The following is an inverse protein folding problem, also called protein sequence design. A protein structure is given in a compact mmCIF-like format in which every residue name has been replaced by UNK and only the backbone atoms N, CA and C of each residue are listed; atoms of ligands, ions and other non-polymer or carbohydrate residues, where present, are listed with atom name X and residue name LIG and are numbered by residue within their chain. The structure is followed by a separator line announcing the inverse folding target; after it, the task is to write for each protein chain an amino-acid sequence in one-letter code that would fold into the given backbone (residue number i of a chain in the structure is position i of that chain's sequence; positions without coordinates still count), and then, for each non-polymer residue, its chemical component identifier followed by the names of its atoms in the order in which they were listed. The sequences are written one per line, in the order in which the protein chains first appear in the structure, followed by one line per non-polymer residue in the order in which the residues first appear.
data_IF_401371005609
#
_entry.id   IF_401371005609
#
_cell.length_a   1.000
_cell.length_b   1.000
_cell.length_c   1.000
_cell.angle_alpha   90.00
_cell.angle_beta   90.00
_cell.angle_gamma   90.00
#
_symmetry.space_group_name_H-M   'P 1'
#
loop_
_entity.id
_entity.type
_entity.pdbx_description
1 polymer ?
#
# COMPACT_ATOMS: atom_id res chain seq x y z
N UNK A 1 17.19 17.23 4.98
CA UNK A 1 18.75 16.00 4.79
C UNK A 1 18.52 15.10 3.55
N UNK A 2 17.44 14.99 3.56
CA UNK A 2 17.80 14.02 2.10
C UNK A 2 18.17 14.93 0.30
N UNK A 3 17.07 16.13 0.50
CA UNK A 3 18.01 17.02 -0.39
C UNK A 3 19.06 17.90 -0.41
N UNK A 4 19.43 17.80 0.67
CA UNK A 4 21.13 18.17 1.14
C UNK A 4 22.18 17.31 0.73
N UNK A 5 21.88 15.96 0.40
CA UNK A 5 22.64 14.99 0.41
C UNK A 5 22.08 13.96 -0.84
N UNK A 6 21.59 14.94 -1.82
CA UNK A 6 21.56 14.71 -3.18
C UNK A 6 22.88 15.16 -3.98
N UNK A 7 23.32 13.88 -4.90
CA UNK A 7 24.30 14.72 -6.05
C UNK A 7 23.83 15.87 -6.70
N UNK A 8 25.09 16.18 -6.84
CA UNK A 8 24.53 17.85 -8.08
C UNK A 8 23.84 16.59 -9.42
N UNK A 9 22.56 17.61 -9.71
CA UNK A 9 22.44 17.08 -10.96
C UNK A 9 20.95 16.01 -11.10
N UNK A 10 20.96 15.52 -9.53
CA UNK A 10 20.09 14.64 -9.26
C UNK A 10 18.65 15.51 -8.87
N UNK A 11 17.46 14.43 -9.50
CA UNK A 11 16.15 14.17 -9.11
C UNK A 11 15.46 13.73 -8.33
N UNK A 12 15.35 14.46 -6.59
CA UNK A 12 14.04 13.53 -5.83
C UNK A 12 12.81 12.66 -6.58
N UNK A 13 12.52 11.83 -6.83
CA UNK A 13 11.03 11.38 -6.84
C UNK A 13 10.67 10.67 -6.25
N UNK A 14 9.70 11.57 -5.13
CA UNK A 14 8.88 10.95 -3.70
C UNK A 14 7.80 10.32 -4.67
N UNK A 15 7.18 9.01 -3.96
CA UNK A 15 6.69 8.52 -4.44
C UNK A 15 5.74 8.75 -3.19
N UNK A 16 4.65 9.01 -3.18
CA UNK A 16 3.74 9.78 -2.21
C UNK A 16 2.25 8.99 -2.60
N UNK A 17 2.42 7.71 -3.50
CA UNK A 17 1.18 6.96 -3.58
C UNK A 17 0.35 6.41 -2.69
N UNK A 18 0.53 6.31 -1.17
CA UNK A 18 -0.13 6.04 0.08
C UNK A 18 0.14 6.83 0.92
N UNK A 19 0.16 8.28 0.71
CA UNK A 19 0.31 9.23 1.45
C UNK A 19 -1.21 9.83 2.11
N UNK A 20 -2.29 9.35 1.51
CA UNK A 20 -3.88 9.95 1.97
C UNK A 20 -4.20 8.67 2.48
N UNK A 21 -3.20 7.74 2.99
CA UNK A 21 -3.55 6.62 3.74
C UNK A 21 -3.18 6.62 5.37
N UNK A 22 -1.81 7.59 4.97
CA UNK A 22 -0.72 7.88 6.02
C UNK A 22 -1.05 9.30 7.24
N UNK A 23 -0.98 8.83 7.98
CA UNK A 23 -1.57 10.17 9.34
C UNK A 23 -0.65 11.33 9.15
N UNK A 24 -1.99 12.58 9.38
CA UNK A 24 -0.91 13.75 8.65
C UNK A 24 0.33 13.76 9.87
N UNK A 25 0.98 14.38 8.90
CA UNK A 25 2.22 15.05 9.27
C UNK A 25 3.64 13.68 8.33
N UNK A 26 2.83 12.81 7.88
CA UNK A 26 3.73 11.94 7.15
C UNK A 26 4.69 12.13 6.19
N UNK A 27 4.43 13.32 5.36
CA UNK A 27 4.54 13.87 4.26
C UNK A 27 5.43 15.21 4.40
N UNK A 28 6.74 14.85 3.90
CA UNK A 28 8.01 16.04 3.99
C UNK A 28 7.23 16.93 4.02
N UNK A 29 8.29 18.28 4.19
CA UNK A 29 7.63 19.60 3.92
C UNK A 29 8.81 20.08 3.03
N UNK A 30 8.25 19.65 1.85
CA UNK A 30 9.09 20.28 0.52
C UNK A 30 8.25 21.19 0.01
N UNK A 31 9.06 22.04 -0.62
CA UNK A 31 8.30 22.98 -1.63
C UNK A 31 7.91 22.32 -3.28
N UNK A 32 6.57 22.54 -3.28
CA UNK A 32 6.69 22.58 -4.91
C UNK A 32 7.32 23.09 -5.99
N UNK A 33 8.04 24.27 -5.81
CA UNK A 33 8.70 24.80 -6.46
C UNK A 33 10.31 24.49 -6.51
N UNK A 34 10.63 23.61 -5.68
CA UNK A 34 12.13 23.17 -5.77
C UNK A 34 12.53 22.57 -7.49
N UNK A 35 12.87 22.36 -7.66
CA UNK A 35 13.30 22.20 -9.34
C UNK A 35 14.02 21.18 -9.05
N UNK A 36 14.32 20.50 -7.81
CA UNK A 36 15.20 18.68 -7.59
C UNK A 36 13.91 18.01 -7.12
N UNK A 37 12.73 18.05 -6.77
CA UNK A 37 12.01 17.63 -6.47
C UNK A 37 10.80 17.19 -7.43
N UNK A 38 10.14 16.03 -7.60
CA UNK A 38 8.66 15.51 -8.34
C UNK A 38 8.04 14.51 -7.29
N UNK A 39 7.09 15.11 -7.02
CA UNK A 39 5.97 14.48 -5.76
C UNK A 39 5.13 13.05 -6.68
N UNK A 40 4.87 12.20 -6.49
CA UNK A 40 4.17 11.63 -7.60
C UNK A 40 3.04 10.99 -6.95
N UNK A 41 1.88 11.20 -6.52
CA UNK A 41 0.61 10.31 -6.13
C UNK A 41 -0.89 10.04 -7.35
N UNK A 42 -1.38 9.26 -7.04
CA UNK A 42 -2.46 8.32 -7.48
C UNK A 42 -3.92 8.30 -6.99
N UNK A 43 -4.65 8.08 -7.83
CA UNK A 43 -6.25 8.47 -7.71
C UNK A 43 -6.78 6.35 -7.01
N UNK A 44 -5.35 5.16 -7.03
CA UNK A 44 -5.51 4.13 -6.83
C UNK A 44 -5.73 3.78 -5.75
N UNK A 45 -5.33 4.47 -4.69
CA UNK A 45 -5.64 3.75 -3.51
C UNK A 45 -7.01 4.83 -2.83
N UNK A 46 -6.77 5.32 -1.88
CA UNK A 46 -7.85 5.92 -0.69
C UNK A 46 -8.59 6.45 -1.74
N UNK A 47 -8.14 7.17 -3.16
CA UNK A 47 -10.03 7.61 -3.60
C UNK A 47 -10.69 6.16 -4.47
N UNK A 48 -10.18 4.91 -4.46
CA UNK A 48 -10.60 3.47 -4.83
C UNK A 48 -10.62 3.78 -6.30
N UNK A 49 -9.80 4.50 -7.25
CA UNK A 49 -10.05 4.78 -8.73
C UNK A 49 -8.78 4.23 -9.34
N UNK A 50 -8.80 2.71 -8.89
CA UNK A 50 -7.68 2.33 -9.36
C UNK A 50 -7.53 1.65 -10.77
N UNK A 51 -8.87 1.09 -10.97
CA UNK A 51 -9.36 0.63 -12.56
C UNK A 51 -9.49 2.38 -13.48
N UNK A 52 -9.13 3.64 -13.15
CA UNK A 52 -9.48 4.30 -13.93
C UNK A 52 -7.94 4.72 -14.58
N UNK A 53 -7.30 4.26 -14.09
CA UNK A 53 -5.76 4.50 -14.12
C UNK A 53 -5.40 6.00 -14.33
N UNK A 54 -5.62 6.45 -13.19
CA UNK A 54 -4.82 8.08 -13.06
C UNK A 54 -4.29 7.99 -11.72
N UNK A 55 -3.26 9.09 -12.16
CA UNK A 55 -2.04 9.85 -10.69
C UNK A 55 -2.09 11.51 -11.72
N UNK A 56 -1.60 12.19 -10.65
CA UNK A 56 -0.79 13.36 -10.83
C UNK A 56 0.47 13.53 -10.00
N UNK A 57 1.48 14.29 -10.74
CA UNK A 57 2.98 14.75 -10.44
C UNK A 57 2.55 16.53 -10.18
N UNK A 58 3.64 16.54 -8.94
CA UNK A 58 3.56 17.93 -8.46
C UNK A 58 5.03 18.21 -8.68
N UNK A 59 5.33 19.28 -9.02
CA UNK A 59 7.23 20.41 -9.06
C UNK A 59 7.04 21.34 -10.07
N UNK A 60 7.87 21.77 -10.16
CA UNK A 60 8.13 23.17 -10.63
C UNK A 60 7.82 23.38 -11.77
N UNK A 61 7.42 24.35 -12.49
CA UNK A 61 6.76 24.46 -13.72
C UNK A 61 7.34 23.82 -15.21
N UNK A 62 8.87 24.31 -14.95
CA UNK A 62 9.92 23.04 -16.07
C UNK A 62 9.97 22.11 -16.40
N UNK A 63 10.17 21.05 -14.49
CA UNK A 63 10.10 19.78 -15.17
C UNK A 63 8.20 19.13 -15.63
N UNK A 64 7.44 19.50 -14.92
CA UNK A 64 6.38 19.66 -15.66
C UNK A 64 6.09 20.10 -17.01
N UNK A 65 7.07 20.84 -17.52
CA UNK A 65 6.81 21.14 -19.47
C UNK A 65 6.98 20.15 -19.29
N UNK A 66 8.79 19.25 -19.24
CA UNK A 66 9.24 18.32 -19.39
C UNK A 66 8.64 16.89 -19.50
N UNK A 67 7.60 16.81 -18.78
CA UNK A 67 6.51 15.47 -18.71
C UNK A 67 5.69 15.78 -19.76
N UNK A 68 5.52 17.15 -20.26
CA UNK A 68 4.18 17.52 -21.56
C UNK A 68 5.18 16.84 -22.84
N UNK A 69 6.41 17.28 -22.72
CA UNK A 69 7.27 16.48 -24.13
C UNK A 69 6.99 15.15 -24.24
N UNK A 70 7.01 14.64 -23.56
CA UNK A 70 7.49 12.70 -23.56
C UNK A 70 5.68 11.88 -22.87
N UNK A 71 4.78 12.72 -22.35
CA UNK A 71 3.75 11.85 -21.92
C UNK A 71 3.24 11.72 -23.38
N UNK A 72 1.99 10.73 -23.35
CA UNK A 72 0.82 10.48 -24.25
C UNK A 72 -0.40 11.17 -24.34
N UNK A 73 -0.34 12.20 -25.26
CA UNK A 73 -0.78 13.07 -25.53
C UNK A 73 -2.81 13.16 -24.83
N UNK A 74 -3.22 11.77 -25.66
CA UNK A 74 -4.41 11.46 -25.26
C UNK A 74 -4.39 10.02 -24.30
N UNK A 75 -3.44 9.76 -23.24
CA UNK A 75 -3.04 8.77 -22.53
C UNK A 75 -4.14 8.82 -21.45
N UNK A 76 -4.79 9.78 -21.08
CA UNK A 76 -5.85 9.76 -20.10
C UNK A 76 -7.40 9.53 -20.63
N UNK A 77 -8.08 9.14 -20.16
CA UNK A 77 -9.32 9.05 -20.66
C UNK A 77 -10.52 10.06 -20.13
N UNK A 78 -11.72 10.40 -20.46
CA UNK A 78 -12.81 11.55 -19.76
C UNK A 78 -13.03 11.23 -18.82
N UNK A 79 -13.35 9.60 -18.94
CA UNK A 79 -13.90 9.31 -17.54
C UNK A 79 -13.25 9.17 -16.56
N UNK A 80 -12.28 8.98 -16.57
CA UNK A 80 -10.86 9.01 -15.79
C UNK A 80 -11.20 10.31 -14.67
N UNK A 81 -10.34 11.55 -15.91
CA UNK A 81 -10.58 13.07 -15.56
C UNK A 81 -11.50 13.80 -14.50
N UNK A 82 -12.88 12.81 -15.31
CA UNK A 82 -14.26 13.69 -14.35
C UNK A 82 -14.25 12.62 -12.88
N UNK A 83 -13.64 11.58 -12.86
CA UNK A 83 -13.93 10.70 -11.71
C UNK A 83 -12.82 11.47 -11.02
N UNK A 84 -11.75 11.86 -11.30
CA UNK A 84 -10.88 12.03 -10.91
C UNK A 84 -11.21 13.18 -9.88
N UNK A 85 -11.58 14.35 -10.48
CA UNK A 85 -12.21 15.75 -10.03
C UNK A 85 -12.99 16.11 -9.23
N UNK A 86 -14.03 14.70 -9.34
CA UNK A 86 -14.90 13.72 -8.60
C UNK A 86 -14.62 14.02 -7.18
N UNK A 87 -13.79 12.76 -6.88
CA UNK A 87 -13.07 12.41 -6.07
C UNK A 87 -12.10 13.19 -5.09
N UNK A 88 -11.43 14.24 -6.17
CA UNK A 88 -10.26 15.05 -5.61
C UNK A 88 -11.55 16.10 -4.40
N UNK A 89 -13.05 15.96 -4.87
CA UNK A 89 -13.50 17.96 -4.19
C UNK A 89 -14.28 16.52 -3.19
N UNK A 90 -14.33 15.20 -2.89
CA UNK A 90 -15.63 14.44 -2.21
C UNK A 90 -14.58 14.15 -0.93
N UNK A 91 -13.89 15.88 -0.04
CA UNK A 91 -13.15 15.08 0.89
C UNK A 91 -14.00 14.59 2.42
N UNK A 92 -14.86 14.78 2.19
CA UNK A 92 -15.76 14.01 3.45
C UNK A 92 -15.97 12.34 3.25
N UNK A 93 -16.04 12.13 1.97
CA UNK A 93 -15.41 10.49 1.94
C UNK A 93 -14.37 9.82 1.90
N UNK A 94 -13.27 10.83 1.36
CA UNK A 94 -11.76 10.93 1.61
C UNK A 94 -11.49 10.52 3.24
N UNK A 95 -12.19 11.43 3.74
CA UNK A 95 -12.17 10.99 5.38
C UNK A 95 -12.21 10.13 6.10
N UNK A 96 -13.36 9.83 5.47
CA UNK A 96 -14.42 8.46 6.26
C UNK A 96 -13.55 7.15 5.66
N UNK A 97 -12.70 7.01 4.72
CA UNK A 97 -11.64 6.37 3.89
C UNK A 97 -10.56 6.39 4.70
N UNK A 98 -9.59 6.79 5.25
CA UNK A 98 -8.39 7.59 6.24
C UNK A 98 -9.15 6.66 7.48
N UNK A 99 -10.16 6.96 8.13
CA UNK A 99 -10.38 6.18 9.33
C UNK A 99 -10.75 4.79 9.07
N UNK A 100 -11.93 4.59 7.93
CA UNK A 100 -11.30 2.81 7.93
C UNK A 100 -10.22 2.06 7.60
N UNK A 101 -9.86 2.76 6.58
CA UNK A 101 -8.31 2.33 7.13
C UNK A 101 -7.49 2.07 8.35
N UNK A 102 -7.37 3.04 8.94
CA UNK A 102 -6.84 3.01 10.32
C UNK A 102 -7.23 2.21 11.59
N UNK A 103 -8.71 1.84 11.33
CA UNK A 103 -9.25 1.07 11.78
C UNK A 103 -8.96 -0.47 11.11
N UNK A 104 -8.94 -0.62 10.02
CA UNK A 104 -8.52 -2.29 9.31
C UNK A 104 -6.91 -2.37 9.74
N UNK A 105 -5.94 -1.74 9.69
CA UNK A 105 -4.85 -1.18 10.02
C UNK A 105 -4.61 -1.93 12.05
N UNK A 106 -5.40 -1.47 12.64
CA UNK A 106 -5.45 -1.81 13.83
C UNK A 106 -5.87 -3.08 14.12
N UNK A 107 -6.77 -3.40 13.26
CA UNK A 107 -7.57 -4.92 13.61
C UNK A 107 -6.80 -5.51 12.78
N UNK A 108 -6.21 -5.76 11.82
CA UNK A 108 -4.77 -6.78 11.24
C UNK A 108 -3.91 -6.79 12.49
N UNK A 109 -3.28 -5.29 13.10
CA UNK A 109 -2.27 -6.54 14.07
C UNK A 109 -3.39 -6.31 15.40
N UNK A 110 -4.32 -6.92 15.61
CA UNK A 110 -4.58 -7.30 16.88
C UNK A 110 -4.76 -8.71 16.48
N UNK A 111 -5.31 -8.95 15.14
CA UNK A 111 -5.83 -10.56 14.54
C UNK A 111 -3.93 -10.54 14.74
N UNK A 112 -3.09 -10.61 14.36
CA UNK A 112 -2.00 -10.90 14.40
C UNK A 112 -1.24 -11.73 15.65
N UNK A 113 -1.50 -10.27 17.01
CA UNK A 113 -0.85 -10.52 17.96
C UNK A 113 -1.80 -11.62 18.94
N UNK A 114 -3.28 -12.02 18.94
CA UNK A 114 -3.70 -12.36 18.99
C UNK A 114 -3.20 -14.43 18.81
N UNK A 115 -2.68 -14.59 17.39
CA UNK A 115 -1.69 -15.79 16.95
C UNK A 115 -0.54 -15.78 17.32
N UNK A 116 -0.11 -14.86 18.04
CA UNK A 116 1.21 -14.68 18.58
C UNK A 116 2.33 -14.37 17.50
N UNK A 117 1.73 -13.73 16.08
CA UNK A 117 2.62 -13.08 15.50
C UNK A 117 2.68 -11.52 15.47
N UNK A 118 3.64 -10.97 14.61
CA UNK A 118 4.28 -9.26 14.81
C UNK A 118 3.71 -8.45 13.54
N UNK A 119 3.44 -7.49 13.69
CA UNK A 119 3.45 -6.81 12.41
C UNK A 119 4.30 -5.53 12.15
N UNK A 120 4.34 -4.95 11.05
CA UNK A 120 5.52 -4.29 10.54
C UNK A 120 4.51 -3.10 10.65
N UNK A 121 5.03 -1.94 11.60
CA UNK A 121 4.35 -0.66 11.35
C UNK A 121 4.26 -0.34 9.74
N UNK A 122 3.27 -0.01 9.36
CA UNK A 122 2.32 0.67 8.16
C UNK A 122 1.66 1.52 8.55
N UNK A 123 1.91 2.90 7.31
CA UNK A 123 0.57 3.57 6.70
C UNK A 123 0.22 3.71 5.52
N UNK A 124 0.61 2.47 4.91
CA UNK A 124 -0.25 2.15 3.73
C UNK A 124 -1.80 1.57 3.90
N UNK A 125 -2.48 1.12 3.10
CA UNK A 125 -4.34 0.23 3.12
C UNK A 125 -3.67 -1.09 3.15
N UNK A 126 -2.74 -1.79 3.81
CA UNK A 126 -2.01 -2.97 4.21
C UNK A 126 -1.27 -2.96 5.29
N UNK A 127 -1.11 -3.83 5.74
CA UNK A 127 -0.30 -4.77 6.85
C UNK A 127 0.61 -5.46 6.46
N UNK A 128 1.74 -5.81 7.08
CA UNK A 128 2.59 -6.90 6.79
C UNK A 128 2.89 -7.58 7.91
N UNK A 129 2.51 -8.80 7.82
CA UNK A 129 2.62 -9.84 9.19
C UNK A 129 3.58 -10.81 9.19
N UNK A 130 4.97 -10.70 10.19
CA UNK A 130 5.67 -11.50 10.16
C UNK A 130 5.39 -12.76 10.68
N UNK A 131 4.93 -14.04 9.81
CA UNK A 131 4.74 -15.48 10.36
C UNK A 131 5.87 -15.85 11.01
N UNK A 132 6.70 -15.44 12.18
CA UNK A 132 7.21 -16.03 12.64
C UNK A 132 8.27 -17.71 12.22
N UNK A 133 8.28 -17.18 11.00
CA UNK A 133 9.21 -18.57 10.72
C UNK A 133 10.07 -18.18 9.15
N UNK A 134 10.60 -18.81 8.03
CA UNK A 134 11.01 -18.29 6.89
C UNK A 134 10.60 -18.41 5.55
N UNK A 135 10.69 -18.25 4.79
CA UNK A 135 10.19 -18.01 3.40
C UNK A 135 9.17 -18.66 2.95
N UNK A 136 9.80 -20.23 3.62
CA UNK A 136 9.02 -21.30 3.17
C UNK A 136 7.82 -21.09 4.11
N UNK A 137 8.15 -21.37 5.18
CA UNK A 137 7.01 -21.54 6.44
C UNK A 137 5.52 -20.33 5.81
N UNK A 138 6.43 -19.07 5.88
CA UNK A 138 5.21 -17.79 5.49
C UNK A 138 4.48 -18.29 3.49
N UNK A 139 5.17 -19.13 3.07
CA UNK A 139 4.61 -19.73 1.83
C UNK A 139 3.57 -20.54 2.34
N UNK A 140 3.74 -20.85 2.50
CA UNK A 140 2.43 -22.26 3.55
C UNK A 140 1.50 -21.72 3.94
N UNK A 141 1.76 -20.35 4.61
CA UNK A 141 0.30 -20.21 5.36
C UNK A 141 -0.47 -19.28 4.58
N UNK A 142 0.42 -18.80 3.27
CA UNK A 142 -0.48 -18.36 2.07
C UNK A 142 -0.90 -19.11 1.55
N UNK A 143 -0.62 -20.16 0.99
CA UNK A 143 -1.28 -21.38 0.38
C UNK A 143 -2.51 -21.51 1.19
N UNK A 144 -2.23 -21.86 2.43
CA UNK A 144 -3.29 -22.34 3.21
C UNK A 144 -4.51 -21.33 3.51
N UNK A 145 -3.92 -19.95 3.38
CA UNK A 145 -5.02 -19.14 3.46
C UNK A 145 -5.52 -19.09 1.95
N UNK A 146 -5.66 -18.98 0.64
CA UNK A 146 -5.72 -19.21 -0.44
C UNK A 146 -6.78 -20.04 -0.57
N UNK A 147 -6.42 -21.41 -0.13
CA UNK A 147 -7.05 -22.73 -0.30
C UNK A 147 -8.39 -22.38 0.82
N UNK A 148 -8.72 -21.35 1.57
CA UNK A 148 -9.76 -21.04 2.21
C UNK A 148 -10.25 -19.71 1.80
N UNK A 149 -10.36 -19.28 0.44
CA UNK A 149 -10.53 -18.29 -0.66
C UNK A 149 -10.04 -16.89 -0.02
N UNK A 150 -9.18 -16.96 0.83
CA UNK A 150 -8.54 -15.47 1.38
C UNK A 150 -7.14 -14.97 0.44
N UNK A 151 -7.48 -14.22 -0.65
CA UNK A 151 -6.14 -13.82 -1.28
C UNK A 151 -5.06 -12.89 -0.34
N UNK A 152 -3.94 -13.26 -0.03
CA UNK A 152 -3.62 -12.36 0.80
C UNK A 152 -1.93 -12.38 -0.44
N UNK A 153 -0.64 -11.77 -0.37
CA UNK A 153 0.29 -11.34 -0.90
C UNK A 153 1.53 -12.11 0.16
N UNK A 154 2.76 -12.18 -0.73
CA UNK A 154 4.00 -12.00 0.60
C UNK A 154 5.41 -11.49 -1.03
N UNK A 155 6.05 -10.73 -0.17
CA UNK A 155 7.29 -10.38 -0.70
C UNK A 155 8.10 -11.50 -1.39
N UNK A 156 9.09 -11.68 -2.08
CA UNK A 156 9.50 -12.45 -3.00
C UNK A 156 11.23 -12.63 -2.03
N UNK A 157 11.56 -11.57 -2.23
CA UNK A 157 13.28 -11.40 -0.92
C UNK A 157 12.97 -11.44 -0.32
N UNK A 158 14.34 -12.05 0.51
CA UNK A 158 14.58 -12.37 1.96
C UNK A 158 15.31 -10.98 2.07
N UNK A 159 15.01 -10.86 3.53
CA UNK A 159 14.17 -11.24 4.26
C UNK A 159 12.82 -10.99 4.60
N UNK A 160 12.45 -10.08 3.84
CA UNK A 160 10.66 -9.75 3.77
C UNK A 160 9.76 -10.80 3.85
N UNK A 161 10.84 -11.92 2.70
CA UNK A 161 9.64 -13.24 2.22
C UNK A 161 8.89 -14.10 3.74
N UNK A 162 9.42 -13.73 4.60
CA UNK A 162 8.86 -13.74 6.02
C UNK A 162 7.66 -13.72 6.47
N UNK A 163 7.20 -12.81 5.36
CA UNK A 163 6.04 -11.81 6.08
C UNK A 163 4.93 -12.32 4.90
N UNK A 164 3.37 -12.35 5.07
CA UNK A 164 2.40 -12.24 4.24
C UNK A 164 1.90 -10.54 4.79
N UNK A 165 1.38 -10.37 3.46
CA UNK A 165 0.95 -8.75 3.43
C UNK A 165 -1.07 -8.72 3.17
N UNK A 166 -1.66 -7.99 4.01
CA UNK A 166 -2.52 -8.23 4.01
C UNK A 166 -3.28 -7.16 4.07
N UNK A 167 -4.31 -6.58 3.18
CA UNK A 167 -4.77 -5.12 3.09
C UNK A 167 -6.24 -4.73 3.48
N UNK A 168 -5.99 -3.67 4.31
CA UNK A 168 -7.08 -3.25 4.85
C UNK A 168 -8.51 -2.77 4.16
N UNK A 169 -9.04 -3.98 5.11
CA UNK A 169 -10.45 -4.17 3.77
C UNK A 169 -11.75 -4.25 4.72
N UNK A 170 -13.10 -4.38 4.43
CA UNK A 170 -14.36 -4.44 5.51
C UNK A 170 -14.00 -5.04 6.79
N UNK A 171 -14.83 -4.86 7.76
CA UNK A 171 -15.00 -5.58 9.05
C UNK A 171 -15.03 -7.40 8.70
N UNK A 172 -15.92 -7.43 8.13
CA UNK A 172 -16.47 -8.62 7.41
C UNK A 172 -15.18 -9.78 6.62
N UNK A 173 -14.57 -9.18 5.91
CA UNK A 173 -13.53 -9.93 5.51
C UNK A 173 -12.51 -9.78 6.44
N UNK A 174 -11.78 -8.97 7.22
CA UNK A 174 -11.55 -9.45 8.41
C UNK A 174 -11.56 -10.11 9.24
N UNK A 175 -12.94 -10.05 9.83
CA UNK A 175 -13.71 -11.53 10.33
C UNK A 175 -13.48 -13.02 9.89
N UNK A 176 -13.72 -13.08 8.82
CA UNK A 176 -13.00 -14.24 7.78
C UNK A 176 -11.55 -14.72 7.73
N UNK A 177 -10.90 -13.72 7.76
CA UNK A 177 -9.41 -13.46 7.76
C UNK A 177 -9.02 -13.86 9.19
N UNK A 178 -9.66 -13.53 10.21
CA UNK A 178 -9.25 -13.66 11.72
C UNK A 178 -9.48 -15.39 12.27
N UNK A 179 -10.70 -15.68 11.69
CA UNK A 179 -11.46 -17.08 11.65
C UNK A 179 -9.95 -18.13 10.82
N UNK A 180 -9.99 -17.44 9.69
CA UNK A 180 -8.81 -18.77 8.47
C UNK A 180 -7.56 -18.85 9.26
N UNK A 181 -6.48 -17.43 9.63
CA UNK A 181 -5.49 -17.48 10.15
C UNK A 181 -5.22 -18.46 11.02
N UNK A 182 -5.28 -18.80 12.17
CA UNK A 182 -4.91 -19.80 13.39
C UNK A 182 -4.96 -21.13 12.64
N UNK A 183 -6.10 -21.60 11.65
CA UNK A 183 -6.13 -22.94 11.46
C UNK A 183 -5.10 -22.80 10.08
N UNK A 184 -4.84 -22.07 9.15
CA UNK A 184 -3.47 -21.72 8.18
C UNK A 184 -2.51 -21.77 9.00
N UNK A 185 -2.28 -21.22 9.85
CA UNK A 185 -0.78 -21.54 10.72
C UNK A 185 -1.05 -22.68 11.33
N UNK A 186 -1.91 -23.63 11.81
CA UNK A 186 -1.50 -24.86 12.30
C UNK A 186 -1.58 -25.55 10.91
N UNK A 187 -1.84 -25.88 9.95
CA UNK A 187 -1.35 -26.38 8.89
C UNK A 187 -0.27 -26.61 8.46
N UNK A 188 0.45 -25.14 8.11
CA UNK A 188 1.57 -24.40 7.70
C UNK A 188 2.51 -25.27 8.63
N UNK A 189 2.21 -25.58 9.74
CA UNK A 189 3.14 -26.02 10.59
C UNK A 189 3.12 -27.48 10.87
N UNK A 190 2.92 -28.35 9.88
CA UNK A 190 2.76 -29.67 9.80
C UNK A 190 4.11 -29.97 8.51
N UNK A 191 4.69 -31.29 9.31
CA UNK A 191 5.94 -31.46 8.17
C UNK A 191 5.38 -31.57 6.86
N UNK A 192 4.35 -32.14 6.01
CA UNK A 192 3.97 -32.39 4.90
C UNK A 192 3.74 -31.04 3.93
N UNK A 193 3.07 -29.95 4.73
CA UNK A 193 3.33 -28.40 4.24
C UNK A 193 4.30 -27.73 3.52
N UNK A 194 5.38 -28.40 4.17
CA UNK A 194 6.78 -27.42 3.50
C UNK A 194 7.64 -28.19 2.65
N UNK A 195 6.68 -28.96 1.57
CA UNK A 195 6.73 -29.98 0.23
C UNK A 195 8.62 -29.18 -0.44
N UNK A 196 9.27 -30.11 -0.14
CA UNK A 196 10.39 -30.05 -1.50
C UNK A 196 10.54 -28.92 -2.42
#
# INVERSE_FOLDING_TARGET
RALDDLPQGSLLLLDEAYIECAPEGTAPQLSADDPRVIRMRTFSKAYGLAGARIGYAIAAPELITAFHKVRNHFGLNRAAQAGALAAVQDQDYLMQVQTQIAEARDRIAQIAEKNGLSTLPSAANFVAIDCGGDGAFAKAVLDALVARGIFVRMPFAAPQNRCIRISCSTAEELDHFATALPEALAEARKPEARGV
#
